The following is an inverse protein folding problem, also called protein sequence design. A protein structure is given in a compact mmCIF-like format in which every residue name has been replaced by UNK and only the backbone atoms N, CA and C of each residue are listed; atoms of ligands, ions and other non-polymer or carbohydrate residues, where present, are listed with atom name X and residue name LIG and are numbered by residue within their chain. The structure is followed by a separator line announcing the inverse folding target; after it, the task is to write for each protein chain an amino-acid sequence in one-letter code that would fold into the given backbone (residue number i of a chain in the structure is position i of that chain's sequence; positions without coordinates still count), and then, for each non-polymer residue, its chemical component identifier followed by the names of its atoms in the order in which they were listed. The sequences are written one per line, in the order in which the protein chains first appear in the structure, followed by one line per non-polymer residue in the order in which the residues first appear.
data_IF_357645323208
#
_entry.id   IF_357645323208
#
_cell.length_a   1.000
_cell.length_b   1.000
_cell.length_c   1.000
_cell.angle_alpha   90.00
_cell.angle_beta   90.00
_cell.angle_gamma   90.00
#
_symmetry.space_group_name_H-M   'P 1'
#
loop_
_entity.id
_entity.type
_entity.pdbx_description
1 polymer ?
#
# COMPACT_ATOMS: atom_id res chain seq x y z
N UNK A 1 13.46 2.57 3.96
CA UNK A 1 14.29 3.46 3.93
C UNK A 1 13.35 5.48 4.15
N UNK A 2 14.44 6.29 4.42
CA UNK A 2 13.53 7.22 4.39
C UNK A 2 14.04 8.76 3.98
N UNK A 3 13.05 9.57 3.58
CA UNK A 3 13.40 10.91 2.81
C UNK A 3 12.62 12.05 3.54
N UNK A 4 12.96 13.32 3.41
CA UNK A 4 12.73 14.28 3.93
C UNK A 4 13.10 15.30 2.58
N UNK A 5 11.67 16.50 2.45
CA UNK A 5 12.04 17.91 1.72
C UNK A 5 11.19 18.77 2.71
N UNK A 6 12.38 19.48 3.31
CA UNK A 6 11.79 20.70 4.44
C UNK A 6 12.00 21.94 3.60
N UNK A 7 12.08 21.97 2.55
CA UNK A 7 12.14 23.15 1.50
C UNK A 7 10.86 23.80 1.29
N UNK A 8 10.52 25.02 1.74
CA UNK A 8 9.31 26.07 1.63
C UNK A 8 8.24 25.45 3.16
N UNK A 9 6.79 26.30 2.63
CA UNK A 9 5.80 26.06 4.01
C UNK A 9 5.11 24.80 3.60
N UNK A 10 4.86 23.68 2.80
CA UNK A 10 4.40 22.48 3.09
C UNK A 10 5.99 21.97 2.92
N UNK A 11 6.40 20.75 4.04
CA UNK A 11 7.32 20.01 3.95
C UNK A 11 6.69 18.37 3.62
N UNK A 12 7.63 17.51 3.41
CA UNK A 12 7.16 16.04 3.27
C UNK A 12 8.42 15.62 3.43
N UNK A 13 7.62 14.19 4.47
CA UNK A 13 8.76 13.48 4.33
C UNK A 13 8.22 11.90 3.96
N UNK A 14 9.08 10.92 3.78
CA UNK A 14 8.46 9.50 3.44
C UNK A 14 9.25 8.52 4.45
N UNK A 15 8.73 7.37 4.28
CA UNK A 15 9.11 6.03 5.23
C UNK A 15 8.94 4.99 3.78
N UNK A 16 9.72 4.09 3.16
CA UNK A 16 9.57 3.35 2.63
C UNK A 16 9.71 1.91 3.02
N UNK A 17 9.19 0.95 2.93
CA UNK A 17 9.36 -0.01 2.99
C UNK A 17 9.15 -1.19 1.72
N UNK A 18 8.89 -1.88 1.88
CA UNK A 18 8.63 -3.46 0.57
C UNK A 18 8.17 -2.72 -0.36
N UNK A 19 6.66 -2.93 -0.27
CA UNK A 19 5.14 -2.41 -0.96
C UNK A 19 4.23 -1.19 -0.36
N UNK A 20 4.77 -0.61 0.37
CA UNK A 20 4.43 0.33 1.52
C UNK A 20 5.28 1.97 1.47
N UNK A 21 4.56 2.86 1.32
CA UNK A 21 5.27 3.97 1.35
C UNK A 21 4.20 4.62 2.66
N UNK A 22 4.58 5.33 3.60
CA UNK A 22 4.33 6.19 4.70
C UNK A 22 4.59 7.73 4.53
N UNK A 23 3.87 8.71 3.82
CA UNK A 23 3.83 9.96 4.03
C UNK A 23 3.27 10.80 5.14
N UNK A 24 4.29 11.57 5.41
CA UNK A 24 4.00 12.61 6.81
C UNK A 24 3.73 14.46 5.71
N UNK A 25 2.81 14.65 6.28
CA UNK A 25 2.93 16.39 5.93
C UNK A 25 3.33 17.15 7.13
N UNK A 26 4.14 18.23 6.75
CA UNK A 26 4.42 19.29 7.73
C UNK A 26 3.48 20.90 6.88
N UNK A 27 2.84 21.36 7.85
CA UNK A 27 2.53 23.34 7.37
C UNK A 27 2.55 23.28 8.92
N UNK A 28 2.91 25.23 9.17
CA UNK A 28 2.72 26.10 10.26
C UNK A 28 1.18 26.03 10.14
N UNK A 29 0.66 26.54 11.28
CA UNK A 29 -0.36 26.62 11.53
C UNK A 29 -1.12 27.70 11.51
N UNK A 30 -0.40 28.91 11.48
CA UNK A 30 -0.74 30.02 11.03
C UNK A 30 -0.60 29.96 9.47
N UNK A 31 -0.03 29.41 8.89
CA UNK A 31 -0.88 29.42 6.99
C UNK A 31 -2.07 28.41 6.88
N UNK A 32 -2.73 27.26 7.71
CA UNK A 32 -3.90 26.96 7.48
C UNK A 32 -5.06 27.34 8.21
N UNK A 33 -4.92 27.91 9.24
CA UNK A 33 -5.97 28.34 10.45
C UNK A 33 -6.51 29.45 9.94
N UNK A 34 -7.95 29.13 9.78
CA UNK A 34 -8.85 29.94 9.30
C UNK A 34 -8.90 30.12 7.75
N UNK A 35 -8.34 29.80 6.94
CA UNK A 35 -7.79 30.02 5.71
C UNK A 35 -8.26 29.22 4.28
N UNK A 36 -9.76 28.50 5.16
CA UNK A 36 -10.34 27.62 4.14
C UNK A 36 -9.71 26.40 3.61
N UNK A 37 -8.54 25.44 4.19
CA UNK A 37 -7.65 24.14 4.59
C UNK A 37 -8.55 23.73 4.11
N UNK A 38 -8.60 22.93 2.99
CA UNK A 38 -9.21 21.67 2.97
C UNK A 38 -8.20 20.24 2.70
N UNK A 39 -6.92 19.92 2.46
CA UNK A 39 -6.51 18.52 3.04
C UNK A 39 -5.23 18.95 1.75
N UNK A 40 -4.94 17.82 1.30
CA UNK A 40 -3.77 17.62 0.76
C UNK A 40 -4.55 16.65 -0.71
N UNK A 41 -4.03 16.86 -1.67
CA UNK A 41 -4.08 16.14 -3.38
C UNK A 41 -2.53 15.91 -3.48
N UNK A 42 -2.71 14.20 -3.64
CA UNK A 42 -1.46 13.49 -3.65
C UNK A 42 -1.47 13.23 -5.12
N UNK A 43 -0.18 13.55 -5.81
CA UNK A 43 -0.08 12.59 -7.23
C UNK A 43 1.18 11.56 -6.66
N UNK A 44 1.08 10.48 -7.36
CA UNK A 44 2.27 9.33 -7.58
C UNK A 44 2.58 9.63 -8.78
N UNK A 45 4.17 9.62 -8.91
CA UNK A 45 4.49 9.16 -10.50
C UNK A 45 5.80 7.91 -9.80
N UNK A 46 5.84 6.64 -11.16
CA UNK A 46 6.45 5.99 -11.05
C UNK A 46 7.71 6.23 -11.75
N UNK A 47 8.78 5.28 -11.89
CA UNK A 47 9.91 5.14 -12.74
C UNK A 47 9.97 5.02 -14.13
N UNK A 48 8.91 4.92 -14.64
CA UNK A 48 8.19 4.90 -16.04
C UNK A 48 7.43 5.87 -16.25
N UNK A 49 7.38 7.28 -15.67
CA UNK A 49 6.55 8.41 -15.63
C UNK A 49 4.88 8.39 -15.69
N UNK A 50 4.73 7.35 -15.25
CA UNK A 50 3.34 7.07 -15.07
C UNK A 50 2.46 7.58 -13.61
N UNK A 51 1.72 8.32 -13.73
CA UNK A 51 1.21 9.25 -13.03
C UNK A 51 -0.17 8.66 -11.86
N UNK A 52 -0.57 8.78 -10.91
CA UNK A 52 -1.77 8.18 -10.49
C UNK A 52 -2.07 9.74 -9.59
N UNK A 53 -3.36 9.76 -8.85
CA UNK A 53 -3.97 10.27 -7.85
C UNK A 53 -4.23 9.32 -6.83
N UNK A 54 -3.21 9.90 -5.31
CA UNK A 54 -3.78 9.11 -4.27
C UNK A 54 -5.00 9.43 -3.75
N UNK A 55 -6.38 8.76 -3.71
CA UNK A 55 -7.85 9.14 -3.26
C UNK A 55 -7.61 9.05 -1.71
N UNK A 56 -8.34 9.79 -0.98
CA UNK A 56 -8.67 9.57 -0.05
C UNK A 56 -10.38 8.77 0.47
N UNK A 57 -10.19 8.71 1.91
CA UNK A 57 -11.49 8.07 1.95
C UNK A 57 -12.63 8.78 1.90
N UNK A 58 -12.73 10.03 2.13
CA UNK A 58 -13.91 10.72 2.31
C UNK A 58 -13.79 11.60 1.06
N UNK A 59 -14.70 11.86 0.50
CA UNK A 59 -15.41 12.32 -0.25
C UNK A 59 -16.34 13.77 0.00
N UNK A 60 -16.34 15.05 -0.88
CA UNK A 60 -17.24 15.24 -0.80
C UNK A 60 -18.62 15.10 -0.99
N UNK A 61 -19.89 15.66 -0.62
CA UNK A 61 -21.19 14.88 -0.40
C UNK A 61 -22.09 15.24 -2.44
N UNK A 62 -21.04 16.16 -2.82
CA UNK A 62 -21.54 16.32 -4.72
C UNK A 62 -20.67 15.13 -5.12
N UNK A 63 -19.48 14.28 -4.72
CA UNK A 63 -18.83 13.61 -5.71
C UNK A 63 -19.28 12.21 -5.23
N UNK A 64 -19.28 11.92 -6.28
CA UNK A 64 -19.57 10.85 -6.44
C UNK A 64 -18.70 9.70 -7.25
N UNK A 65 -18.53 8.71 -6.21
CA UNK A 65 -16.98 7.58 -6.16
C UNK A 65 -17.28 7.11 -7.93
N UNK A 66 -18.37 6.79 -8.31
CA UNK A 66 -18.78 6.17 -9.47
C UNK A 66 -18.27 7.18 -10.70
N UNK A 67 -18.60 8.13 -10.68
CA UNK A 67 -17.97 9.12 -11.61
C UNK A 67 -16.94 9.51 -11.79
N UNK A 68 -15.61 9.00 -12.54
CA UNK A 68 -14.53 9.50 -12.51
C UNK A 68 -13.91 10.95 -13.02
N UNK A 69 -15.27 11.75 -13.59
CA UNK A 69 -14.86 13.16 -14.02
C UNK A 69 -15.13 14.26 -12.75
N UNK A 70 -15.16 13.68 -11.55
CA UNK A 70 -15.06 14.66 -10.39
C UNK A 70 -14.03 14.93 -9.80
N UNK A 71 -14.34 16.24 -9.32
CA UNK A 71 -13.22 17.05 -8.50
C UNK A 71 -12.05 16.13 -7.58
N UNK A 72 -11.06 16.56 -7.32
CA UNK A 72 -10.31 16.16 -6.12
C UNK A 72 -11.04 16.36 -4.71
N UNK A 73 -10.99 14.93 -4.12
CA UNK A 73 -11.22 15.38 -2.52
C UNK A 73 -9.92 15.29 -2.05
N UNK A 74 -9.92 16.04 -1.25
CA UNK A 74 -8.12 16.87 -0.89
C UNK A 74 -8.11 15.19 0.24
N UNK A 75 -7.11 14.79 0.82
CA UNK A 75 -6.74 13.90 1.89
C UNK A 75 -6.99 15.15 3.06
N UNK A 76 -7.76 14.68 4.04
CA UNK A 76 -7.97 15.78 5.34
C UNK A 76 -6.60 15.10 6.57
N UNK A 77 -5.59 14.23 6.30
CA UNK A 77 -4.77 13.71 7.40
C UNK A 77 -3.55 14.39 6.66
N UNK A 78 -2.32 14.64 7.92
CA UNK A 78 -1.32 14.93 7.76
C UNK A 78 -0.13 13.52 7.79
N UNK A 79 -1.28 12.47 7.49
CA UNK A 79 -0.47 10.95 7.20
C UNK A 79 -0.83 10.54 6.45
N UNK A 80 -0.51 9.84 5.36
CA UNK A 80 -1.12 9.19 4.10
C UNK A 80 -0.35 7.85 3.80
N UNK A 81 -0.70 6.52 3.88
CA UNK A 81 0.12 5.30 3.23
C UNK A 81 -0.83 4.89 1.94
N UNK A 82 0.45 4.69 0.98
CA UNK A 82 0.67 3.94 -0.13
C UNK A 82 0.41 2.98 -0.16
N UNK A 83 -0.20 1.80 0.03
CA UNK A 83 -0.22 0.60 -0.32
C UNK A 83 0.23 -0.85 -1.05
N UNK A 84 0.11 0.48 -2.34
CA UNK A 84 -0.02 -0.76 -3.46
C UNK A 84 1.64 0.01 -4.32
N UNK A 85 2.31 0.08 -3.55
CA UNK A 85 3.84 0.52 -4.04
C UNK A 85 4.62 -1.02 -4.42
N UNK A 86 5.05 -1.22 -5.39
CA UNK A 86 6.06 -2.31 -5.61
C UNK A 86 7.45 -2.12 -4.93
N UNK A 87 7.91 -3.32 -4.40
CA UNK A 87 9.07 -3.28 -4.15
C UNK A 87 10.48 -3.26 -5.05
N UNK A 88 11.37 -2.35 -4.80
CA UNK A 88 12.24 -2.17 -5.12
C UNK A 88 11.85 -1.20 -6.55
N UNK A 89 10.84 -0.04 -6.58
CA UNK A 89 10.32 0.90 -7.20
C UNK A 89 10.79 2.04 -6.97
N UNK A 90 11.03 3.11 -7.48
CA UNK A 90 11.44 4.57 -7.55
C UNK A 90 10.14 5.42 -7.58
N UNK A 91 9.38 5.56 -6.56
CA UNK A 91 8.35 6.97 -6.92
C UNK A 91 8.88 8.26 -6.39
N UNK A 92 8.01 9.19 -7.20
CA UNK A 92 8.29 10.58 -7.13
C UNK A 92 6.47 11.15 -6.49
N UNK A 93 6.49 11.47 -5.19
CA UNK A 93 5.48 12.08 -4.65
C UNK A 93 5.02 13.05 -4.45
N UNK A 94 4.32 14.00 -5.61
CA UNK A 94 3.82 15.56 -5.09
C UNK A 94 2.72 15.84 -4.13
N UNK A 95 2.98 16.50 -3.23
CA UNK A 95 1.92 16.90 -2.29
C UNK A 95 1.44 18.59 -2.66
N UNK A 96 -0.01 18.69 -3.06
CA UNK A 96 -0.30 20.07 -3.22
C UNK A 96 -1.35 20.09 -2.16
N UNK A 97 -0.85 21.23 -0.91
CA UNK A 97 -2.14 22.01 -0.19
C UNK A 97 -3.16 22.61 -0.88
N UNK A 98 -4.14 22.27 -0.46
CA UNK A 98 -5.53 23.20 -0.85
C UNK A 98 -6.27 23.73 -0.57
N UNK A 99 -6.92 24.97 -0.95
CA UNK A 99 -7.49 26.02 -0.26
C UNK A 99 -8.91 26.55 -1.03
N UNK A 100 -10.08 27.00 -0.21
CA UNK A 100 -11.06 27.36 -0.79
C UNK A 100 -12.24 26.90 -0.20
N UNK A 101 -13.28 26.50 -1.29
CA UNK A 101 -14.05 25.82 -1.01
C UNK A 101 -14.05 24.35 -2.25
N UNK A 102 -15.03 23.29 -2.02
CA UNK A 102 -15.27 22.16 -2.19
C UNK A 102 -15.60 22.24 -4.35
N UNK A 103 -16.05 23.25 -4.52
CA UNK A 103 -16.19 23.66 -5.94
C UNK A 103 -15.29 23.96 -6.67
N UNK A 104 -14.53 25.55 -5.56
CA UNK A 104 -13.58 26.00 -6.24
C UNK A 104 -12.00 25.81 -5.55
N UNK A 105 -11.07 24.90 -5.56
CA UNK A 105 -10.28 24.72 -5.13
C UNK A 105 -8.83 25.50 -6.06
N UNK A 106 -7.78 25.88 -4.62
CA UNK A 106 -6.43 26.39 -5.50
C UNK A 106 -5.84 25.94 -4.49
N UNK A 107 -4.21 25.42 -5.36
CA UNK A 107 -3.46 25.04 -4.08
C UNK A 107 -2.58 26.36 -4.35
N UNK A 108 -1.79 26.31 -2.87
CA UNK A 108 -1.15 27.61 -2.22
C UNK A 108 0.19 27.01 -1.85
N UNK A 109 0.39 25.87 -1.69
CA UNK A 109 1.94 24.93 -1.20
C UNK A 109 1.60 23.88 -2.16
N UNK A 110 2.96 23.01 -2.04
CA UNK A 110 3.18 22.03 -2.80
C UNK A 110 4.88 21.50 -2.61
N UNK A 111 4.83 20.17 -2.01
CA UNK A 111 6.13 19.90 -1.82
C UNK A 111 6.52 18.39 -2.84
N UNK A 112 7.38 17.78 -2.91
CA UNK A 112 7.67 17.02 -3.30
C UNK A 112 8.70 15.95 -3.20
N UNK A 113 8.66 14.83 -2.96
CA UNK A 113 9.65 13.35 -2.52
C UNK A 113 9.84 12.52 -3.55
N UNK A 114 11.36 11.86 -3.75
CA UNK A 114 11.10 10.64 -4.20
C UNK A 114 12.10 9.83 -3.53
N UNK A 115 11.72 8.57 -3.40
CA UNK A 115 11.97 7.86 -2.80
C UNK A 115 11.90 5.82 -3.22
N UNK A 116 12.88 5.67 -2.24
CA UNK A 116 12.62 3.91 -3.15
C UNK A 116 12.10 3.65 -2.72
N UNK A 117 11.43 2.06 -2.64
CA UNK A 117 10.79 0.97 -1.82
C UNK A 117 11.98 0.04 -1.52
N UNK A 118 12.33 -0.55 -0.44
CA UNK A 118 13.04 -1.55 0.12
C UNK A 118 13.05 -2.86 -1.42
N UNK A 119 13.91 -3.35 -1.20
CA UNK A 119 13.91 -4.77 -1.73
C UNK A 119 12.93 -5.76 -0.71
N UNK A 120 12.50 -7.00 -1.15
CA UNK A 120 12.14 -8.07 0.10
C UNK A 120 12.90 -9.22 0.63
N UNK A 121 14.29 -8.93 -0.35
CA UNK A 121 15.35 -9.79 -0.28
C UNK A 121 16.93 -8.90 -0.69
N UNK A 122 17.63 -8.87 0.30
CA UNK A 122 18.79 -7.90 0.75
C UNK A 122 19.91 -9.30 0.96
N UNK A 123 20.43 -9.82 0.34
CA UNK A 123 21.64 -10.74 0.42
C UNK A 123 21.22 -11.66 1.38
N UNK A 124 21.92 -11.57 2.67
CA UNK A 124 21.56 -12.43 3.65
C UNK A 124 20.26 -12.58 4.31
N UNK A 125 19.17 -11.58 4.31
CA UNK A 125 18.39 -11.26 4.75
C UNK A 125 16.82 -10.88 3.59
N UNK A 126 15.48 -11.75 4.10
CA UNK A 126 14.26 -11.63 3.47
C UNK A 126 13.39 -11.09 4.25
N UNK A 127 12.58 -10.45 3.76
CA UNK A 127 10.93 -9.54 4.58
C UNK A 127 9.86 -9.78 3.88
N UNK A 128 9.13 -10.44 4.44
CA UNK A 128 7.94 -10.82 3.70
C UNK A 128 6.82 -10.35 4.89
N UNK A 129 6.04 -9.95 4.42
CA UNK A 129 4.25 -9.08 5.27
C UNK A 129 3.01 -9.64 4.65
N UNK A 130 2.49 -10.71 5.49
CA UNK A 130 1.10 -10.52 4.87
C UNK A 130 0.43 -9.91 5.14
N UNK A 131 -0.56 -9.64 3.98
CA UNK A 131 -1.70 -8.44 3.49
C UNK A 131 -2.87 -8.75 4.56
N UNK A 132 -2.82 -8.98 5.36
CA UNK A 132 -4.04 -9.42 6.17
C UNK A 132 -5.42 -8.53 6.57
N UNK A 133 -5.62 -7.61 5.38
CA UNK A 133 -6.82 -6.82 5.63
C UNK A 133 -7.82 -6.90 4.64
N UNK A 134 -8.92 -7.61 5.51
CA UNK A 134 -10.18 -7.85 4.61
C UNK A 134 -10.92 -6.85 4.46
N UNK A 135 -10.52 -5.80 4.77
CA UNK A 135 -11.23 -4.26 4.73
C UNK A 135 -10.71 -3.68 3.45
N UNK A 136 -9.86 -4.04 2.34
CA UNK A 136 -9.17 -3.47 1.31
C UNK A 136 -10.03 -2.99 0.58
N UNK A 137 -10.07 -2.17 -0.08
CA UNK A 137 -11.13 -2.34 -1.34
C UNK A 137 -10.90 -3.25 -2.81
N UNK A 138 -9.86 -3.35 -2.98
CA UNK A 138 -9.41 -4.87 -3.77
C UNK A 138 -9.92 -5.70 -2.98
N UNK A 139 -9.66 -6.27 -1.86
CA UNK A 139 -10.48 -7.51 -1.26
C UNK A 139 -11.94 -7.83 -1.72
N UNK A 140 -12.61 -6.44 -1.56
CA UNK A 140 -13.86 -6.13 -1.42
C UNK A 140 -14.41 -6.39 -2.98
N UNK A 141 -13.74 -5.74 -3.34
CA UNK A 141 -13.96 -5.82 -5.20
C UNK A 141 -13.96 -7.32 -5.85
N UNK A 142 -12.82 -7.83 -5.36
CA UNK A 142 -12.87 -9.36 -6.05
C UNK A 142 -12.91 -10.39 -5.31
N UNK A 143 -13.61 -10.41 -3.67
CA UNK A 143 -14.06 -11.38 -2.87
C UNK A 143 -15.28 -11.20 -2.21
N UNK A 144 -16.11 -9.96 -2.60
CA UNK A 144 -17.12 -9.59 -2.45
C UNK A 144 -17.32 -9.30 -1.03
N UNK A 145 -16.40 -8.99 -0.11
CA UNK A 145 -16.10 -9.05 1.33
C UNK A 145 -16.71 -10.50 2.06
N UNK A 146 -16.54 -11.64 1.13
CA UNK A 146 -16.13 -13.26 1.82
C UNK A 146 -15.43 -13.11 2.82
N UNK A 147 -15.68 -13.71 3.85
CA UNK A 147 -14.90 -14.44 4.92
C UNK A 147 -14.03 -15.08 4.14
N UNK A 148 -12.41 -15.33 5.08
CA UNK A 148 -11.65 -16.11 4.89
C UNK A 148 -11.89 -17.58 4.22
N UNK A 149 -12.64 -18.27 5.38
CA UNK A 149 -12.87 -19.80 5.13
C UNK A 149 -13.78 -19.65 4.34
N UNK A 150 -14.46 -18.84 3.23
CA UNK A 150 -15.20 -19.08 2.12
C UNK A 150 -14.56 -18.68 1.15
N UNK A 151 -13.18 -18.25 0.93
CA UNK A 151 -12.10 -17.91 0.03
C UNK A 151 -12.20 -19.19 -0.86
N UNK A 152 -12.00 -20.74 0.13
CA UNK A 152 -11.25 -21.62 -0.31
C UNK A 152 -12.59 -22.22 -1.68
N UNK A 153 -14.42 -21.12 -1.36
CA UNK A 153 -15.12 -21.87 -2.00
C UNK A 153 -15.54 -21.01 -3.57
N UNK A 154 -14.11 -19.94 -4.11
CA UNK A 154 -14.42 -19.14 -5.07
C UNK A 154 -13.64 -20.32 -5.94
N UNK A 155 -13.72 -20.47 -7.25
CA UNK A 155 -13.19 -21.54 -7.91
C UNK A 155 -12.08 -20.48 -9.08
N UNK A 156 -11.36 -21.37 -9.40
CA UNK A 156 -10.26 -20.81 -10.56
C UNK A 156 -9.39 -19.61 -9.91
N UNK A 157 -9.35 -18.71 -10.97
CA UNK A 157 -8.24 -17.29 -11.00
C UNK A 157 -8.95 -16.55 -9.92
N UNK A 158 -10.39 -16.99 -9.58
CA UNK A 158 -10.71 -15.69 -8.48
C UNK A 158 -10.26 -16.17 -7.03
N UNK A 159 -9.77 -17.61 -6.81
CA UNK A 159 -9.57 -18.04 -5.60
C UNK A 159 -7.95 -17.47 -5.64
N UNK A 160 -6.63 -17.84 -6.39
CA UNK A 160 -5.84 -17.38 -6.84
C UNK A 160 -5.78 -15.85 -6.13
N UNK A 161 -6.05 -15.07 -6.93
CA UNK A 161 -6.19 -13.62 -6.84
C UNK A 161 -6.70 -13.24 -5.65
N UNK A 162 -8.04 -13.58 -4.35
CA UNK A 162 -8.15 -13.51 -3.86
C UNK A 162 -6.63 -14.00 -2.22
N UNK A 163 -6.16 -14.99 -2.99
CA UNK A 163 -5.24 -15.56 -1.73
C UNK A 163 -3.72 -14.56 -2.24
N UNK A 164 -3.72 -13.65 -3.45
CA UNK A 164 -2.68 -13.03 -4.09
C UNK A 164 -2.88 -11.41 -3.31
N UNK A 165 -4.06 -11.35 -2.87
CA UNK A 165 -4.52 -10.16 -2.41
C UNK A 165 -4.39 -9.94 -0.84
N UNK A 166 -4.24 -11.52 0.17
CA UNK A 166 -4.15 -11.50 1.48
C UNK A 166 -3.03 -12.01 2.01
N UNK A 167 -2.29 -12.85 0.84
CA UNK A 167 -0.85 -13.74 1.30
C UNK A 167 0.39 -12.86 0.23
N UNK A 168 0.18 -11.97 -0.53
CA UNK A 168 0.89 -11.83 -1.44
C UNK A 168 2.92 -12.16 -1.36
N UNK A 169 3.11 -11.42 -0.50
CA UNK A 169 4.32 -11.51 -0.28
C UNK A 169 4.52 -12.87 0.61
N UNK A 170 4.22 -13.03 1.90
CA UNK A 170 4.67 -14.13 2.84
C UNK A 170 4.44 -15.49 1.99
N UNK A 171 2.98 -15.72 1.47
CA UNK A 171 2.82 -17.55 0.81
C UNK A 171 3.55 -17.49 -0.22
N UNK A 172 3.39 -16.49 -1.41
CA UNK A 172 4.09 -17.12 -2.65
C UNK A 172 4.94 -16.80 -2.77
N UNK A 173 5.56 -15.25 -2.69
CA UNK A 173 7.23 -14.94 -2.49
C UNK A 173 7.83 -15.63 -1.16
N UNK A 174 7.74 -15.84 -0.49
CA UNK A 174 8.13 -16.25 1.21
C UNK A 174 8.61 -17.47 1.68
N UNK A 175 6.88 -17.96 1.97
CA UNK A 175 7.13 -19.35 2.55
C UNK A 175 7.19 -20.73 1.61
N UNK A 176 6.53 -20.60 0.08
CA UNK A 176 6.45 -21.55 -0.93
C UNK A 176 7.66 -21.13 -1.73
N UNK A 177 8.39 -20.30 -1.96
CA UNK A 177 9.66 -20.07 -2.38
C UNK A 177 10.68 -20.66 -1.50
N UNK A 178 10.54 -20.30 -0.07
CA UNK A 178 11.71 -20.69 0.96
C UNK A 178 11.43 -21.95 1.40
N UNK A 179 10.57 -22.89 1.15
CA UNK A 179 10.21 -24.50 1.34
C UNK A 179 10.90 -25.33 0.23
N UNK A 180 10.61 -24.58 -0.98
CA UNK A 180 10.73 -25.05 -2.76
C UNK A 180 12.26 -25.21 -2.47
N UNK A 181 12.93 -24.34 -1.83
CA UNK A 181 14.78 -24.49 -1.70
C UNK A 181 15.19 -25.27 -1.31
N UNK A 182 14.60 -26.37 -0.49
CA UNK A 182 15.44 -27.50 0.62
C UNK A 182 15.61 -28.45 -0.10
N UNK A 183 16.47 -28.73 -0.48
CA UNK A 183 17.37 -29.82 -0.53
C UNK A 183 17.45 -30.92 0.17
N UNK A 184 17.64 -32.69 -0.36
CA UNK A 184 18.19 -33.93 0.07
C UNK A 184 19.05 -33.31 1.07
N UNK A 185 18.66 -33.98 2.74
CA UNK A 185 19.58 -33.62 4.06
C UNK A 185 19.70 -32.32 4.67
N UNK A 186 18.48 -31.09 3.62
CA UNK A 186 18.71 -30.35 4.42
C UNK A 186 17.40 -30.26 5.74
N UNK A 187 17.14 -29.18 6.90
CA UNK A 187 16.62 -29.88 7.59
C UNK A 187 15.63 -28.35 7.87
N UNK A 188 14.34 -28.58 8.08
CA UNK A 188 13.37 -26.72 7.83
C UNK A 188 12.94 -27.11 9.35
N UNK A 189 13.00 -26.43 10.34
CA UNK A 189 12.77 -25.94 11.51
C UNK A 189 11.82 -25.15 11.60
N UNK A 190 10.48 -25.34 11.96
CA UNK A 190 9.05 -24.83 12.12
C UNK A 190 8.77 -24.57 13.89
N UNK A 191 8.45 -22.88 13.71
CA UNK A 191 7.62 -22.98 15.57
C UNK A 191 6.43 -22.11 14.71
N UNK A 192 5.46 -22.44 15.31
CA UNK A 192 4.36 -21.83 14.89
C UNK A 192 3.24 -21.74 16.28
N UNK A 193 3.09 -21.05 16.48
CA UNK A 193 1.81 -20.46 17.59
C UNK A 193 0.55 -21.01 17.30
N UNK A 194 0.02 -20.54 16.16
CA UNK A 194 -1.28 -20.98 15.41
C UNK A 194 -0.96 -22.23 14.01
N UNK A 195 -1.61 -23.12 13.66
CA UNK A 195 -1.15 -23.72 12.51
C UNK A 195 -2.44 -24.23 12.29
N UNK A 196 -3.31 -23.78 11.26
CA UNK A 196 -4.41 -24.49 10.99
C UNK A 196 -4.54 -24.33 9.18
N UNK A 197 -3.36 -23.25 8.53
CA UNK A 197 -3.23 -23.31 7.08
C UNK A 197 -3.06 -24.73 6.18
N UNK A 198 -4.34 -25.57 5.78
CA UNK A 198 -3.67 -26.84 5.42
C UNK A 198 -2.94 -26.67 4.15
N UNK A 199 -2.71 -25.79 3.10
CA UNK A 199 -1.90 -25.71 2.10
C UNK A 199 -0.68 -25.92 2.46
N UNK A 200 -0.23 -25.19 3.83
CA UNK A 200 1.53 -24.55 4.20
C UNK A 200 1.64 -26.14 4.72
N UNK A 201 0.95 -26.97 5.24
CA UNK A 201 1.21 -28.27 5.67
C UNK A 201 1.23 -29.39 4.55
N UNK A 202 0.30 -29.28 3.54
CA UNK A 202 0.99 -29.82 2.17
C UNK A 202 2.15 -29.48 1.75
N UNK A 203 2.56 -27.94 1.90
CA UNK A 203 3.70 -27.69 1.28
C UNK A 203 4.85 -28.70 1.94
N UNK A 204 4.72 -28.59 3.31
CA UNK A 204 5.93 -29.10 4.01
C UNK A 204 5.63 -30.66 3.73
N UNK A 205 4.59 -31.38 3.66
CA UNK A 205 5.43 -32.68 3.26
C UNK A 205 5.82 -33.31 1.95
N UNK A 206 4.90 -32.47 0.84
CA UNK A 206 6.01 -32.31 -0.01
C UNK A 206 7.13 -31.97 -0.36
N UNK A 207 7.76 -31.03 0.53
CA UNK A 207 9.34 -30.79 0.95
C UNK A 207 9.73 -32.25 1.47
N UNK A 208 9.00 -32.81 2.13
CA UNK A 208 9.81 -34.06 3.07
C UNK A 208 9.88 -35.07 2.26
N UNK A 209 8.80 -35.34 1.16
CA UNK A 209 9.03 -36.58 0.08
C UNK A 209 9.91 -36.22 -1.42
#
# INVERSE_FOLDING_TARGET
MREKNEKGDLKIYAVAGCQTVLLGFEIEKSKVAGKGFLGFVIERKDSKGKKILLNGRKFFPLDDPKNPKQKLSPIQSYLWKDYVADAGETYTYKADAMFGTWDNMTSSFSASITITTELQEDGEHSVYFNYGVTGSQSYAKFAKNLPQKQIEKLSGANKEKAFAILGRELWTEGLVKFVGQAKKNDQLLCAFYEAEYSPFFDLLKKARD
#
